data_IF_553912011819
#
_entry.id   IF_553912011819
#
_cell.length_a   1.000
_cell.length_b   1.000
_cell.length_c   1.000
_cell.angle_alpha   90.00
_cell.angle_beta   90.00
_cell.angle_gamma   90.00
#
_symmetry.space_group_name_H-M   'P 1'
#
loop_
_entity.id
_entity.type
_entity.pdbx_description
1 polymer ?
#
# COMPACT_ATOMS: atom_id res chain seq x y z
N UNK A 1 3.72 -3.23 -25.72
CA UNK A 1 3.61 -3.25 -24.46
C UNK A 1 3.48 -2.14 -24.24
N UNK A 2 2.10 -1.01 -23.58
CA UNK A 2 1.72 -0.19 -23.48
C UNK A 2 2.05 0.00 -21.24
N UNK A 3 3.24 0.33 -21.12
CA UNK A 3 3.50 0.80 -19.75
C UNK A 3 2.46 2.10 -19.10
N UNK A 4 2.14 1.37 -18.29
CA UNK A 4 1.13 2.95 -17.82
C UNK A 4 1.43 3.45 -16.46
N UNK A 5 2.02 4.32 -16.90
CA UNK A 5 3.36 5.27 -15.27
C UNK A 5 1.54 5.86 -14.84
N UNK A 6 1.56 5.21 -13.41
CA UNK A 6 0.64 5.80 -12.57
C UNK A 6 0.62 7.46 -12.00
N UNK A 7 -0.39 7.44 -12.30
CA UNK A 7 -0.85 9.07 -12.22
C UNK A 7 -1.29 9.52 -10.95
N UNK A 8 -0.85 10.81 -10.98
CA UNK A 8 -0.85 10.88 -8.89
C UNK A 8 -2.24 10.93 -8.24
N UNK A 9 -3.23 10.59 -8.82
CA UNK A 9 -4.76 10.17 -8.64
C UNK A 9 -4.59 9.05 -8.46
N UNK A 10 -4.10 8.07 -9.59
CA UNK A 10 -4.17 6.87 -8.87
C UNK A 10 -3.47 6.41 -7.53
N UNK A 11 -2.89 7.27 -6.79
CA UNK A 11 -2.08 7.09 -5.49
C UNK A 11 -2.64 7.83 -4.04
N UNK A 12 -3.51 8.25 -4.58
CA UNK A 12 -4.68 8.56 -3.22
C UNK A 12 -5.04 7.28 -3.05
N UNK A 13 -5.82 6.34 -3.99
CA UNK A 13 -6.23 5.11 -3.64
C UNK A 13 -5.69 4.22 -3.17
N UNK A 14 -3.92 4.39 -2.99
CA UNK A 14 -2.99 3.41 -2.63
C UNK A 14 -2.60 3.45 -1.11
N UNK A 15 -2.91 2.79 -0.64
CA UNK A 15 -2.68 2.82 1.06
C UNK A 15 -1.70 1.80 1.31
N UNK A 16 -1.10 1.64 2.91
CA UNK A 16 -0.76 0.54 3.51
C UNK A 16 -0.94 0.26 4.62
N UNK A 17 -1.00 -1.41 5.25
CA UNK A 17 -1.30 -1.68 6.21
C UNK A 17 -0.56 -2.32 6.96
N UNK A 18 -0.48 -2.57 8.43
CA UNK A 18 0.86 -3.81 8.89
C UNK A 18 0.13 -4.41 9.07
N UNK A 19 0.94 -6.02 8.78
CA UNK A 19 0.40 -7.34 9.26
C UNK A 19 0.80 -7.47 10.83
N UNK A 20 -0.10 -8.00 11.40
CA UNK A 20 0.15 -8.33 12.98
C UNK A 20 0.75 -9.15 13.34
N UNK A 21 0.07 -10.34 12.36
CA UNK A 21 1.21 -11.79 12.09
C UNK A 21 2.26 -11.63 11.82
N UNK A 22 2.79 -11.07 10.40
CA UNK A 22 4.18 -11.03 10.17
C UNK A 22 4.80 -9.71 10.21
N UNK A 23 4.25 -8.59 10.86
CA UNK A 23 5.08 -7.40 10.88
C UNK A 23 5.63 -6.74 9.59
N UNK A 24 4.95 -7.14 8.48
CA UNK A 24 5.26 -6.27 7.25
C UNK A 24 4.30 -5.44 6.79
N UNK A 25 4.39 -4.61 6.04
CA UNK A 25 3.60 -3.36 5.40
C UNK A 25 3.29 -4.53 3.96
N UNK A 26 1.97 -4.00 3.74
CA UNK A 26 1.08 -4.56 2.77
C UNK A 26 0.97 -3.39 1.92
N UNK A 27 0.97 -3.07 0.61
CA UNK A 27 -0.15 -2.31 0.07
C UNK A 27 -1.42 -2.97 -0.52
N UNK A 28 -2.29 -2.17 -0.58
CA UNK A 28 -3.68 -2.23 -0.94
C UNK A 28 -4.36 -1.20 -1.41
N UNK A 29 -5.16 -1.53 -2.86
CA UNK A 29 -5.26 -0.63 -3.59
C UNK A 29 -7.27 -0.73 -3.14
N UNK A 30 -6.94 0.60 -2.48
CA UNK A 30 -8.77 0.45 -2.29
C UNK A 30 -9.67 0.94 -3.24
N UNK A 31 -9.38 0.93 -3.98
CA UNK A 31 -10.67 0.93 -5.26
C UNK A 31 -10.92 -0.47 -5.90
N UNK A 32 -10.13 -1.20 -5.76
CA UNK A 32 -10.19 -2.77 -6.24
C UNK A 32 -10.36 -3.34 -5.55
N UNK A 33 -9.91 -3.05 -4.09
CA UNK A 33 -9.84 -4.18 -2.48
C UNK A 33 -8.66 -4.52 -2.89
N UNK A 34 -7.90 -4.70 -3.69
CA UNK A 34 -6.75 -5.97 -3.91
C UNK A 34 -5.51 -6.04 -3.12
N UNK A 35 -4.65 -6.63 -2.93
CA UNK A 35 -3.15 -7.08 -2.41
C UNK A 35 -2.48 -6.53 -3.21
N UNK A 36 -1.92 -5.42 -3.86
CA UNK A 36 -1.10 -5.17 -4.36
C UNK A 36 0.60 -5.62 -4.88
N UNK A 37 0.94 -5.70 -3.48
CA UNK A 37 2.26 -6.03 -3.03
C UNK A 37 2.00 -5.89 -1.50
N UNK A 38 3.45 -7.15 -1.30
CA UNK A 38 4.15 -7.07 0.35
C UNK A 38 5.38 -6.47 0.22
N UNK A 39 6.01 -5.60 1.80
CA UNK A 39 7.19 -5.55 1.45
C UNK A 39 7.60 -6.74 2.36
N UNK A 40 9.34 -7.09 1.84
CA UNK A 40 10.27 -7.88 2.56
C UNK A 40 10.98 -7.30 4.07
N UNK A 41 11.31 -6.01 3.53
CA UNK A 41 12.45 -4.88 4.22
C UNK A 41 11.32 -4.13 5.17
N UNK A 42 11.93 -4.47 6.56
CA UNK A 42 11.54 -3.35 7.60
C UNK A 42 10.80 -1.88 6.63
N UNK A 43 9.92 -1.31 7.74
CA UNK A 43 9.52 0.14 7.85
C UNK A 43 8.16 0.10 6.39
N UNK A 44 7.52 1.41 6.67
CA UNK A 44 6.42 1.81 5.73
C UNK A 44 7.40 1.73 4.14
N UNK A 45 6.25 1.24 3.03
CA UNK A 45 6.21 2.55 1.71
C UNK A 45 6.54 3.89 1.90
N UNK A 46 7.59 4.50 1.24
CA UNK A 46 7.12 6.09 1.67
C UNK A 46 6.15 6.24 0.91
N UNK A 47 5.58 8.08 0.74
CA UNK A 47 4.58 7.99 0.15
C UNK A 47 3.30 7.93 0.20
N UNK A 48 3.23 6.69 0.96
CA UNK A 48 1.80 5.60 1.07
C UNK A 48 1.11 6.13 2.51
N UNK A 49 0.13 6.36 2.53
CA UNK A 49 -1.22 6.38 3.91
C UNK A 49 -0.81 5.10 4.99
N UNK A 50 -0.39 4.97 6.06
CA UNK A 50 -1.09 3.80 6.84
C UNK A 50 -2.33 3.80 7.32
N UNK A 51 -2.88 3.04 7.15
CA UNK A 51 -4.39 3.00 7.65
C UNK A 51 -4.32 1.60 9.06
N UNK A 52 -5.32 2.40 9.95
CA UNK A 52 -5.07 1.20 11.09
C UNK A 52 -4.31 1.96 12.31
N UNK A 53 -3.90 3.22 12.55
CA UNK A 53 -3.16 3.50 13.56
C UNK A 53 -4.58 4.06 14.72
N UNK A 54 -4.87 2.84 15.26
CA UNK A 54 -6.28 3.29 16.75
C UNK A 54 -5.45 4.21 17.30
N UNK A 55 -6.16 5.47 17.26
CA UNK A 55 -5.93 6.46 18.36
C UNK A 55 -5.48 5.86 19.99
#
# INVERSE_FOLDING_TARGET
MVTKKLSDSDKKDLVQLRNPRSGRYIKVDRSVGIIVSHKKSEGPYKNIPIVGKRK
#
